data_IF_061127763495
#
_entry.id   IF_061127763495
#
_cell.length_a   1.000
_cell.length_b   1.000
_cell.length_c   1.000
_cell.angle_alpha   90.00
_cell.angle_beta   90.00
_cell.angle_gamma   90.00
#
_symmetry.space_group_name_H-M   'P 1'
#
loop_
_entity.id
_entity.type
_entity.pdbx_description
1 polymer ?
#
# COMPACT_ATOMS: atom_id res chain seq x y z
N UNK A 1 -9.15 42.98 -75.39
CA UNK A 1 -8.45 42.61 -74.31
C UNK A 1 -9.68 42.39 -73.12
N UNK A 2 -9.37 40.96 -73.16
CA UNK A 2 -9.62 40.17 -71.45
C UNK A 2 -11.01 40.86 -70.42
N UNK A 3 -12.38 39.81 -70.85
CA UNK A 3 -12.71 39.70 -70.05
C UNK A 3 -12.87 38.22 -69.62
N UNK A 4 -12.08 37.37 -70.03
CA UNK A 4 -12.20 36.32 -69.50
C UNK A 4 -11.59 35.50 -68.66
N UNK A 5 -10.45 36.15 -67.98
CA UNK A 5 -9.25 36.14 -67.37
C UNK A 5 -9.86 36.27 -65.45
N UNK A 6 -11.49 36.91 -65.30
CA UNK A 6 -11.96 37.17 -63.90
C UNK A 6 -12.55 35.71 -63.76
N UNK A 7 -13.40 35.11 -64.33
CA UNK A 7 -14.09 34.13 -64.48
C UNK A 7 -12.89 32.72 -63.78
N UNK A 8 -11.71 32.91 -64.78
CA UNK A 8 -10.64 31.89 -64.51
C UNK A 8 -10.21 31.71 -63.15
N UNK A 9 -10.10 33.07 -62.37
CA UNK A 9 -9.38 33.47 -61.22
C UNK A 9 -10.31 33.31 -59.60
N UNK A 10 -11.69 32.85 -60.27
CA UNK A 10 -12.89 32.73 -58.96
C UNK A 10 -12.96 31.69 -59.00
N UNK A 11 -13.14 30.80 -60.08
CA UNK A 11 -13.71 29.09 -60.62
C UNK A 11 -12.08 28.91 -59.72
N UNK A 12 -11.05 29.04 -59.77
CA UNK A 12 -9.32 28.34 -59.18
C UNK A 12 -9.88 28.48 -57.42
N UNK A 13 -10.11 29.79 -57.16
CA UNK A 13 -10.24 30.15 -55.31
C UNK A 13 -11.51 29.18 -55.07
N UNK A 14 -12.39 28.95 -55.82
CA UNK A 14 -13.25 28.29 -55.17
C UNK A 14 -13.46 26.69 -55.15
N UNK A 15 -12.16 25.66 -56.47
CA UNK A 15 -11.93 24.86 -56.18
C UNK A 15 -10.67 25.06 -54.98
N UNK A 16 -9.98 25.54 -54.87
CA UNK A 16 -8.95 25.63 -53.63
C UNK A 16 -9.46 25.75 -52.50
N UNK A 17 -10.55 26.34 -52.13
CA UNK A 17 -11.29 26.30 -50.53
C UNK A 17 -12.12 25.21 -50.24
N UNK A 18 -12.60 24.35 -51.53
CA UNK A 18 -13.60 22.89 -51.17
C UNK A 18 -12.44 22.34 -51.29
N UNK A 19 -11.49 22.20 -51.85
CA UNK A 19 -10.07 20.93 -51.31
C UNK A 19 -10.04 21.41 -49.99
N UNK A 20 -9.88 22.59 -49.60
CA UNK A 20 -9.34 22.75 -48.37
C UNK A 20 -10.45 22.45 -46.77
N UNK A 21 -11.41 22.78 -47.36
CA UNK A 21 -12.41 21.86 -46.53
C UNK A 21 -12.40 20.30 -46.67
N UNK A 22 -12.90 20.38 -47.87
CA UNK A 22 -12.87 18.60 -47.60
C UNK A 22 -11.80 18.18 -47.14
N UNK A 23 -10.11 18.49 -47.24
CA UNK A 23 -9.50 17.95 -46.61
C UNK A 23 -9.46 17.73 -45.04
N UNK A 24 -10.04 19.03 -45.04
CA UNK A 24 -10.36 19.16 -43.12
C UNK A 24 -11.48 18.30 -42.23
N UNK A 25 -12.23 18.46 -43.50
CA UNK A 25 -13.24 17.06 -42.89
C UNK A 25 -12.90 16.10 -43.09
N UNK A 26 -12.54 15.29 -43.96
CA UNK A 26 -11.82 14.23 -43.65
C UNK A 26 -10.90 13.80 -42.69
N UNK A 27 -10.03 14.81 -42.26
CA UNK A 27 -8.94 14.66 -41.05
C UNK A 27 -9.87 14.69 -39.97
N UNK A 28 -10.98 15.90 -39.83
CA UNK A 28 -11.93 15.31 -38.62
C UNK A 28 -12.06 13.93 -38.59
N UNK A 29 -12.78 13.50 -39.66
CA UNK A 29 -13.64 11.98 -39.75
C UNK A 29 -12.36 10.87 -39.66
N UNK A 30 -11.07 11.08 -39.62
CA UNK A 30 -9.96 10.39 -39.53
C UNK A 30 -9.61 10.20 -37.90
N UNK A 31 -9.59 11.69 -37.86
CA UNK A 31 -9.20 11.84 -36.10
C UNK A 31 -10.45 11.36 -35.42
N UNK A 32 -11.80 11.40 -35.84
CA UNK A 32 -13.32 10.89 -34.86
C UNK A 32 -13.18 9.38 -34.87
N UNK A 33 -12.39 8.70 -36.17
CA UNK A 33 -12.45 7.51 -36.59
C UNK A 33 -11.29 6.92 -35.51
N UNK A 34 -9.87 7.76 -35.29
CA UNK A 34 -8.91 7.02 -34.73
C UNK A 34 -8.78 7.13 -33.15
N UNK A 35 -10.08 8.36 -32.50
CA UNK A 35 -10.44 8.82 -31.03
C UNK A 35 -11.63 7.61 -30.78
N UNK A 36 -12.54 7.27 -31.71
CA UNK A 36 -13.70 5.85 -31.46
C UNK A 36 -12.90 4.37 -31.44
N UNK A 37 -11.35 4.11 -32.22
CA UNK A 37 -10.66 3.27 -32.60
C UNK A 37 -9.54 3.16 -31.32
N UNK A 38 -9.41 4.14 -30.53
CA UNK A 38 -8.70 4.19 -29.63
C UNK A 38 -9.16 4.31 -27.86
N UNK A 39 -10.76 4.47 -28.19
CA UNK A 39 -11.98 3.95 -26.97
C UNK A 39 -12.43 2.68 -26.70
N UNK A 40 -12.55 2.38 -28.39
CA UNK A 40 -12.56 0.99 -28.56
C UNK A 40 -11.88 -0.45 -28.40
N UNK A 41 -10.43 0.32 -28.22
CA UNK A 41 -9.48 -0.75 -27.89
C UNK A 41 -9.20 -0.55 -26.58
N UNK A 42 -9.36 0.02 -25.67
CA UNK A 42 -9.50 -0.07 -24.21
C UNK A 42 -9.65 -1.49 -23.78
N UNK A 43 -8.66 -1.37 -22.69
CA UNK A 43 -8.90 -2.81 -22.18
C UNK A 43 -9.51 -2.27 -20.56
N UNK A 44 -10.72 -3.69 -20.25
CA UNK A 44 -11.60 -3.48 -19.24
C UNK A 44 -10.37 -4.75 -18.24
N UNK A 45 -10.58 -4.63 -16.95
CA UNK A 45 -9.84 -5.44 -16.18
C UNK A 45 -10.60 -5.35 -14.79
N UNK A 46 -10.69 -6.23 -14.06
CA UNK A 46 -11.28 -5.74 -12.77
C UNK A 46 -10.83 -7.39 -11.89
N UNK A 47 -11.18 -7.20 -10.50
CA UNK A 47 -11.63 -8.36 -9.73
C UNK A 47 -12.95 -8.30 -9.22
N UNK A 48 -13.82 -9.46 -8.93
CA UNK A 48 -14.72 -9.95 -8.13
C UNK A 48 -13.96 -10.61 -6.88
N UNK A 49 -14.31 -10.00 -5.36
CA UNK A 49 -13.40 -10.59 -4.38
C UNK A 49 -14.62 -10.58 -3.15
N UNK A 50 -13.95 -11.72 -2.33
CA UNK A 50 -15.24 -12.09 -1.16
C UNK A 50 -14.21 -12.18 -0.13
N UNK A 51 -14.37 -11.78 1.52
CA UNK A 51 -12.84 -11.36 2.38
C UNK A 51 -13.79 -11.63 3.48
N UNK A 52 -14.03 -13.08 4.01
CA UNK A 52 -14.50 -13.31 5.27
C UNK A 52 -12.67 -12.75 6.28
N UNK A 53 -13.36 -12.51 7.89
CA UNK A 53 -12.76 -12.06 8.59
C UNK A 53 -12.82 -12.50 10.03
N UNK A 54 -12.22 -13.46 10.93
CA UNK A 54 -12.41 -13.00 11.98
C UNK A 54 -11.09 -13.16 13.26
N UNK A 55 -11.76 -12.44 14.27
CA UNK A 55 -10.89 -12.43 15.44
C UNK A 55 -11.06 -13.43 16.83
N UNK A 56 -10.61 -14.24 17.43
CA UNK A 56 -11.02 -15.00 18.11
C UNK A 56 -10.07 -14.18 19.14
N UNK A 57 -10.58 -13.69 20.37
CA UNK A 57 -10.24 -12.91 21.56
C UNK A 57 -10.05 -13.71 22.88
N UNK A 58 -9.43 -13.46 24.30
CA UNK A 58 -8.93 -14.51 24.81
C UNK A 58 -10.54 -14.61 25.71
N UNK A 59 -10.80 -15.33 26.69
CA UNK A 59 -11.83 -15.69 27.73
C UNK A 59 -13.02 -14.78 27.31
N UNK A 60 -13.56 -14.20 27.94
CA UNK A 60 -14.98 -13.23 27.78
C UNK A 60 -15.01 -11.93 27.00
N UNK A 61 -13.46 -11.87 26.75
CA UNK A 61 -13.38 -10.53 25.53
C UNK A 61 -14.39 -11.08 24.28
N UNK A 62 -14.56 -9.44 23.60
CA UNK A 62 -16.03 -10.09 22.35
C UNK A 62 -14.91 -10.68 21.25
N UNK A 63 -15.22 -11.30 20.34
CA UNK A 63 -15.08 -11.85 19.14
C UNK A 63 -15.82 -10.63 17.93
N UNK A 64 -14.98 -10.63 17.09
CA UNK A 64 -15.27 -10.14 15.74
C UNK A 64 -15.07 -10.58 14.41
N UNK A 65 -16.73 -11.25 13.70
CA UNK A 65 -16.70 -11.66 12.07
C UNK A 65 -17.19 -10.76 11.30
N UNK A 66 -16.36 -11.06 10.00
CA UNK A 66 -17.27 -10.15 9.01
C UNK A 66 -16.85 -10.70 7.51
N UNK A 67 -17.75 -10.34 6.98
CA UNK A 67 -17.91 -10.79 5.86
C UNK A 67 -18.23 -9.73 4.46
N UNK A 68 -17.34 -9.48 3.54
CA UNK A 68 -17.66 -8.34 2.61
C UNK A 68 -17.41 -8.87 1.13
N UNK A 69 -18.28 -8.63 0.69
CA UNK A 69 -17.99 -9.08 -0.98
C UNK A 69 -17.74 -7.33 -1.86
N UNK A 70 -17.47 -7.62 -2.85
CA UNK A 70 -17.05 -5.92 -3.61
C UNK A 70 -16.34 -6.22 -4.98
N UNK A 71 -15.56 -5.59 -5.27
CA UNK A 71 -14.53 -5.69 -6.24
C UNK A 71 -13.86 -4.26 -6.76
N UNK A 72 -12.94 -4.51 -8.25
CA UNK A 72 -12.57 -3.13 -8.92
C UNK A 72 -13.36 -3.58 -9.93
N UNK A 73 -13.62 -2.92 -10.90
CA UNK A 73 -13.63 -2.79 -12.27
C UNK A 73 -12.83 -1.21 -12.74
N UNK A 74 -12.24 -1.69 -13.45
CA UNK A 74 -10.72 -0.63 -14.71
C UNK A 74 -11.18 -0.44 -15.81
N UNK A 75 -11.13 0.01 -16.23
CA UNK A 75 -10.80 0.67 -18.17
C UNK A 75 -9.48 1.31 -18.22
N UNK A 76 -8.96 1.05 -19.17
CA UNK A 76 -7.86 1.96 -19.85
C UNK A 76 -7.54 1.92 -20.98
N UNK A 77 -7.09 3.25 -21.48
CA UNK A 77 -7.19 3.14 -22.97
C UNK A 77 -5.62 2.63 -23.14
N UNK A 78 -5.69 2.29 -25.06
CA UNK A 78 -4.28 1.98 -25.44
C UNK A 78 -3.54 3.44 -25.00
N UNK A 79 -2.24 3.43 -25.71
CA UNK A 79 -1.58 5.16 -25.59
C UNK A 79 -2.26 4.80 -27.55
N UNK A 80 -2.47 6.55 -27.24
CA UNK A 80 -2.42 7.61 -28.20
C UNK A 80 -1.50 8.40 -28.24
N UNK A 81 -0.72 8.82 -28.78
CA UNK A 81 -0.17 10.19 -29.26
C UNK A 81 0.78 9.82 -28.07
N UNK A 82 1.58 8.89 -27.42
CA UNK A 82 1.62 8.76 -26.31
C UNK A 82 1.26 8.95 -25.15
N UNK A 83 -0.39 9.24 -24.79
CA UNK A 83 -1.09 9.16 -23.99
C UNK A 83 -2.00 8.33 -23.50
N UNK A 84 -2.15 8.02 -22.19
CA UNK A 84 -3.11 6.43 -22.11
C UNK A 84 -3.86 7.29 -20.94
N UNK A 85 -5.68 7.05 -20.75
CA UNK A 85 -6.05 7.32 -19.51
C UNK A 85 -6.23 6.52 -19.08
N UNK A 86 -6.75 6.15 -17.82
CA UNK A 86 -7.29 5.36 -16.74
C UNK A 86 -7.87 5.79 -16.01
N UNK A 87 -9.31 4.82 -15.62
CA UNK A 87 -10.20 5.27 -14.80
C UNK A 87 -10.93 3.56 -13.34
N UNK A 88 -10.59 3.72 -12.63
CA UNK A 88 -10.63 2.07 -11.92
C UNK A 88 -12.21 3.16 -10.07
N UNK A 89 -13.13 2.27 -10.74
CA UNK A 89 -14.36 2.40 -9.57
C UNK A 89 -14.19 0.92 -8.51
N UNK A 90 -13.90 0.86 -7.49
CA UNK A 90 -13.33 0.29 -6.03
C UNK A 90 -15.48 0.37 -5.49
N UNK A 91 -15.73 -1.01 -5.17
CA UNK A 91 -16.86 -1.27 -3.98
C UNK A 91 -16.44 -1.73 -2.84
N UNK A 92 -16.79 -2.16 -1.84
CA UNK A 92 -17.02 -2.89 -0.56
C UNK A 92 -18.74 -3.50 -0.12
N UNK A 93 -19.03 -3.78 -0.12
CA UNK A 93 -20.51 -3.98 0.86
C UNK A 93 -20.26 -5.32 2.16
N UNK A 94 -21.19 -4.66 2.56
CA UNK A 94 -20.90 -5.65 4.26
C UNK A 94 -22.47 -6.40 3.95
N UNK A 95 -21.91 -8.02 4.22
CA UNK A 95 -22.88 -8.60 4.29
C UNK A 95 -23.99 -9.01 5.80
N UNK A 96 -23.37 -8.27 6.57
CA UNK A 96 -24.57 -8.06 7.49
C UNK A 96 -24.38 -9.47 8.69
N UNK A 97 -23.67 -10.05 8.84
CA UNK A 97 -22.98 -11.06 9.41
C UNK A 97 -23.32 -11.02 10.80
N UNK A 98 -22.44 -9.44 11.16
CA UNK A 98 -22.10 -9.50 12.49
C UNK A 98 -22.25 -8.08 12.91
N UNK A 99 -22.46 -7.47 14.01
CA UNK A 99 -22.21 -5.92 14.34
C UNK A 99 -20.98 -5.54 14.08
N UNK A 100 -20.19 -5.25 13.41
CA UNK A 100 -18.52 -4.85 12.97
C UNK A 100 -18.15 -3.34 14.14
N UNK A 101 -19.43 -2.37 14.07
CA UNK A 101 -19.49 -1.50 14.81
C UNK A 101 -19.46 -1.83 16.24
N UNK A 102 -19.96 -3.17 16.81
CA UNK A 102 -19.88 -3.53 18.52
C UNK A 102 -18.71 -3.36 19.16
N UNK A 103 -19.00 -2.71 20.26
CA UNK A 103 -17.82 -2.48 21.55
C UNK A 103 -17.79 -3.33 22.48
N UNK A 104 -16.97 -3.93 22.67
CA UNK A 104 -16.25 -4.48 23.83
C UNK A 104 -16.98 -4.06 25.11
N UNK A 105 -17.75 -5.07 26.29
CA UNK A 105 -18.37 -4.70 26.94
C UNK A 105 -17.61 -4.35 28.53
N UNK A 106 -16.49 -5.10 28.31
CA UNK A 106 -15.36 -4.81 29.61
C UNK A 106 -14.27 -3.36 29.48
N UNK A 107 -14.31 -3.40 27.92
CA UNK A 107 -13.12 -2.33 27.22
C UNK A 107 -13.46 -1.56 26.85
N UNK A 108 -14.89 -1.35 26.13
CA UNK A 108 -15.12 -0.36 25.42
C UNK A 108 -14.20 0.02 24.18
N UNK A 109 -13.64 -1.26 23.40
CA UNK A 109 -12.99 -1.74 22.15
C UNK A 109 -13.66 -2.19 21.40
N UNK A 110 -13.10 -1.44 20.01
CA UNK A 110 -13.90 -1.90 19.17
C UNK A 110 -13.11 -3.10 18.32
N UNK A 111 -13.79 -3.24 16.66
CA UNK A 111 -13.06 -3.94 16.26
C UNK A 111 -11.43 -3.25 15.69
N UNK A 112 -10.63 -4.14 15.38
CA UNK A 112 -9.39 -3.76 15.11
C UNK A 112 -9.30 -4.16 13.42
N UNK A 113 -9.48 -5.03 13.20
CA UNK A 113 -9.15 -5.93 12.09
C UNK A 113 -10.51 -5.96 11.22
N UNK A 114 -11.33 -6.28 11.26
CA UNK A 114 -12.55 -6.90 10.76
C UNK A 114 -13.27 -5.71 9.83
N UNK A 115 -13.44 -4.22 10.78
CA UNK A 115 -13.90 -2.86 10.29
C UNK A 115 -13.30 -2.84 9.52
N UNK A 116 -12.01 -2.64 9.10
CA UNK A 116 -11.34 -2.70 7.84
C UNK A 116 -11.63 -3.47 6.28
N UNK A 117 -12.63 -3.94 6.46
CA UNK A 117 -12.81 -4.52 5.33
C UNK A 117 -14.28 -3.36 4.64
N UNK A 118 -14.06 -2.55 5.17
CA UNK A 118 -15.48 -1.39 5.37
C UNK A 118 -14.99 -0.41 6.07
N UNK A 119 -15.75 1.17 5.41
CA UNK A 119 -15.31 2.14 5.86
C UNK A 119 -15.20 2.20 7.38
N UNK A 120 -13.93 2.76 7.48
CA UNK A 120 -13.18 2.78 8.85
C UNK A 120 -13.87 4.11 9.95
N UNK A 121 -14.02 5.26 9.49
CA UNK A 121 -14.84 6.13 9.96
C UNK A 121 -16.52 6.46 10.41
N UNK A 122 -17.08 5.15 9.61
CA UNK A 122 -18.46 5.16 9.69
C UNK A 122 -18.83 3.30 9.64
N UNK A 123 -18.86 2.63 10.66
CA UNK A 123 -18.96 1.11 10.96
C UNK A 123 -20.35 1.08 10.38
N UNK A 124 -21.40 2.52 10.18
CA UNK A 124 -22.61 1.84 10.30
C UNK A 124 -22.71 1.90 8.47
N UNK A 125 -21.65 2.32 7.48
CA UNK A 125 -21.78 2.49 5.86
C UNK A 125 -22.05 1.24 6.11
N UNK A 126 -22.79 0.48 4.99
CA UNK A 126 -23.10 -0.83 4.94
C UNK A 126 -22.13 -0.64 3.22
N UNK A 127 -22.18 0.04 2.46
CA UNK A 127 -21.54 -0.31 1.16
C UNK A 127 -20.57 0.92 0.88
N UNK A 128 -19.07 0.87 0.67
CA UNK A 128 -18.21 1.87 0.50
C UNK A 128 -17.93 1.58 -0.78
N UNK A 129 -17.78 3.02 -1.66
CA UNK A 129 -17.76 3.36 -3.16
C UNK A 129 -16.23 4.11 -3.22
N UNK A 130 -15.99 4.41 -4.36
CA UNK A 130 -14.27 4.95 -4.30
C UNK A 130 -14.01 5.02 -5.72
N UNK A 131 -14.66 5.91 -6.48
CA UNK A 131 -13.61 6.33 -7.45
C UNK A 131 -11.93 6.39 -7.68
N UNK A 132 -11.43 5.60 -7.41
CA UNK A 132 -9.82 4.90 -6.86
C UNK A 132 -9.11 5.95 -7.91
N UNK A 133 -9.15 4.97 -9.05
CA UNK A 133 -8.16 4.94 -10.63
C UNK A 133 -8.50 6.41 -11.21
N UNK A 134 -7.72 7.41 -11.87
CA UNK A 134 -8.88 8.61 -12.44
C UNK A 134 -7.24 9.28 -12.62
N UNK A 135 -6.49 8.89 -13.99
CA UNK A 135 -5.50 9.40 -14.54
C UNK A 135 -4.76 9.82 -15.89
N UNK A 136 -4.25 10.55 -15.91
CA UNK A 136 -3.33 10.86 -17.13
C UNK A 136 -1.97 9.92 -17.60
N UNK A 137 -1.56 9.34 -18.15
CA UNK A 137 -0.22 8.95 -18.46
C UNK A 137 0.43 9.45 -20.01
N UNK A 138 1.66 10.23 -19.98
CA UNK A 138 2.27 10.45 -21.08
C UNK A 138 3.70 9.57 -20.89
N UNK A 139 3.71 8.88 -21.77
CA UNK A 139 4.93 8.06 -21.84
C UNK A 139 5.53 7.64 -23.39
N UNK A 140 6.94 8.34 -23.20
CA UNK A 140 7.74 8.82 -24.43
C UNK A 140 9.28 7.89 -24.20
N UNK A 141 9.80 6.59 -25.22
CA UNK A 141 10.75 6.35 -25.10
C UNK A 141 11.01 5.63 -23.51
N UNK A 142 11.80 5.73 -22.78
CA UNK A 142 12.07 5.30 -21.28
C UNK A 142 11.09 6.29 -20.55
N UNK A 143 10.90 7.11 -20.53
CA UNK A 143 10.01 8.48 -19.23
C UNK A 143 8.33 7.96 -19.65
N UNK A 144 8.24 8.24 -18.13
CA UNK A 144 6.71 8.24 -18.02
C UNK A 144 6.66 8.70 -17.06
N UNK A 145 5.08 9.84 -17.26
CA UNK A 145 4.84 10.58 -16.51
C UNK A 145 3.12 10.41 -15.87
N UNK A 146 2.77 10.32 -14.72
CA UNK A 146 1.63 9.69 -14.50
C UNK A 146 1.20 11.08 -13.30
N UNK A 147 -0.30 11.56 -13.91
CA UNK A 147 -1.09 12.84 -13.09
C UNK A 147 -2.65 12.47 -12.42
N UNK A 148 -2.63 12.27 -11.71
CA UNK A 148 -3.96 12.25 -11.06
C UNK A 148 -4.42 11.69 -10.27
N UNK A 149 -5.59 10.49 -9.36
CA UNK A 149 -5.13 9.12 -8.59
C UNK A 149 -5.02 8.17 -9.76
N UNK A 150 -4.00 7.10 -8.77
CA UNK A 150 -3.10 6.55 -9.61
C UNK A 150 -2.73 5.38 -7.95
N UNK A 151 -2.59 4.21 -8.26
CA UNK A 151 -2.49 2.84 -7.38
C UNK A 151 -0.57 3.23 -7.70
N UNK A 152 0.14 3.43 -6.31
CA UNK A 152 1.05 3.37 -6.30
C UNK A 152 2.00 2.33 -5.36
N UNK A 153 3.31 1.96 -5.59
CA UNK A 153 4.13 1.12 -4.40
C UNK A 153 5.40 1.36 -4.38
N UNK A 154 5.51 1.81 -3.60
CA UNK A 154 7.25 2.50 -2.88
C UNK A 154 7.45 1.41 -1.53
N UNK A 155 8.53 1.14 -0.79
CA UNK A 155 8.61 0.53 0.54
C UNK A 155 7.60 1.49 1.54
N UNK A 156 7.69 2.59 1.76
CA UNK A 156 7.23 2.85 3.01
C UNK A 156 5.51 3.37 2.85
N UNK A 157 5.52 3.61 1.46
CA UNK A 157 3.93 4.29 0.78
C UNK A 157 3.10 3.13 -0.52
N UNK A 158 2.29 2.18 -0.09
CA UNK A 158 1.77 1.26 -0.71
C UNK A 158 0.54 0.92 -0.24
N UNK A 159 -0.16 0.14 -1.17
CA UNK A 159 -1.76 0.18 -1.38
C UNK A 159 -2.41 -0.87 0.11
N UNK A 160 -1.76 -1.47 0.37
CA UNK A 160 -2.10 -1.76 1.75
C UNK A 160 -3.05 -3.18 1.27
N UNK A 161 -3.07 -3.71 0.00
CA UNK A 161 -3.95 -4.93 -0.48
C UNK A 161 -4.54 -6.02 0.48
N UNK A 162 -4.56 -5.74 1.52
CA UNK A 162 -4.89 -7.08 2.77
C UNK A 162 -6.32 -6.84 3.26
N UNK A 163 -7.62 -5.92 2.43
CA UNK A 163 -8.86 -5.86 2.55
C UNK A 163 -9.39 -5.66 1.43
N UNK A 164 -10.68 -5.05 1.58
CA UNK A 164 -11.54 -4.46 0.06
C UNK A 164 -10.92 -3.49 -1.21
N UNK A 165 -10.51 -2.51 -0.88
CA UNK A 165 -10.45 -1.04 -1.00
C UNK A 165 -9.04 -0.86 -0.96
N UNK A 166 -7.84 -0.97 -1.71
CA UNK A 166 -6.65 -0.54 -1.40
C UNK A 166 -6.28 1.12 -0.84
N UNK A 167 -5.71 1.37 -0.35
CA UNK A 167 -4.93 2.72 -0.42
C UNK A 167 -4.42 3.30 -1.44
N UNK A 168 -5.02 4.03 -1.90
CA UNK A 168 -4.49 4.92 -3.39
C UNK A 168 -4.17 6.73 -3.45
N UNK A 169 -3.42 7.08 -4.23
CA UNK A 169 -2.83 8.26 -4.24
C UNK A 169 -2.89 9.38 -5.49
N UNK A 170 -3.09 10.42 -5.11
CA UNK A 170 -3.57 11.92 -5.91
C UNK A 170 -2.32 12.40 -6.21
N UNK A 171 -1.57 12.67 -7.47
CA UNK A 171 -0.30 13.92 -7.77
C UNK A 171 0.49 13.00 -8.74
N UNK A 172 1.39 13.96 -8.77
CA UNK A 172 2.04 13.47 -9.97
C UNK A 172 3.41 12.64 -10.20
N UNK A 173 3.79 11.75 -10.57
CA UNK A 173 4.21 10.50 -10.66
C UNK A 173 5.21 10.71 -12.05
N UNK A 174 6.56 10.69 -11.76
CA UNK A 174 7.58 10.40 -13.24
C UNK A 174 8.32 8.64 -12.73
N UNK A 175 8.91 8.34 -13.62
CA UNK A 175 9.58 7.16 -13.47
C UNK A 175 9.60 7.05 -15.28
N UNK A 176 11.56 6.80 -15.03
CA UNK A 176 12.62 6.69 -16.12
C UNK A 176 13.03 5.23 -15.80
N UNK A 177 14.02 4.57 -16.87
CA UNK A 177 14.70 3.71 -17.15
C UNK A 177 15.90 4.39 -18.04
N UNK A 178 16.11 4.59 -17.78
CA UNK A 178 17.38 5.16 -19.59
C UNK A 178 18.74 4.25 -18.88
N UNK A 179 19.06 4.12 -17.77
CA UNK A 179 20.15 3.48 -17.62
C UNK A 179 19.81 2.30 -17.75
N UNK A 180 20.83 1.12 -18.21
CA UNK A 180 20.82 -0.03 -17.76
C UNK A 180 20.32 -0.73 -16.36
N UNK A 181 19.71 -1.50 -15.95
CA UNK A 181 19.20 -1.80 -14.93
C UNK A 181 19.48 -0.95 -13.48
N UNK A 182 18.78 -0.08 -13.76
CA UNK A 182 18.45 1.47 -12.72
C UNK A 182 17.32 2.12 -13.36
N UNK A 183 16.36 2.28 -12.03
CA UNK A 183 15.16 2.65 -12.29
C UNK A 183 15.14 4.06 -11.67
N UNK A 184 14.95 5.09 -11.58
CA UNK A 184 15.01 5.93 -11.02
C UNK A 184 13.15 6.76 -11.15
N UNK A 185 12.98 7.30 -9.96
CA UNK A 185 11.28 7.62 -9.53
C UNK A 185 11.52 8.94 -8.93
N UNK A 186 10.39 10.00 -9.04
CA UNK A 186 10.20 11.49 -8.63
C UNK A 186 8.54 11.19 -8.41
N UNK A 187 8.39 11.98 -7.36
CA UNK A 187 6.83 12.20 -7.35
C UNK A 187 6.38 12.93 -5.65
N UNK A 188 5.48 14.30 -6.49
CA UNK A 188 4.62 14.93 -5.39
C UNK A 188 3.06 14.36 -5.05
N UNK A 189 2.69 14.16 -4.02
CA UNK A 189 1.44 13.19 -3.74
C UNK A 189 0.97 14.55 -2.70
N UNK A 190 0.04 14.87 -3.29
CA UNK A 190 -1.04 15.70 -2.29
C UNK A 190 -1.75 15.25 -1.68
N UNK A 191 -2.56 14.33 -2.56
CA UNK A 191 -4.16 13.55 -1.72
C UNK A 191 -3.72 12.08 -1.10
N UNK A 192 -4.72 11.42 -0.25
CA UNK A 192 -4.45 10.38 0.06
C UNK A 192 -5.80 9.56 0.41
N UNK A 193 -6.41 8.55 -0.35
CA UNK A 193 -7.48 7.60 0.24
C UNK A 193 -6.86 6.28 0.84
N UNK A 194 -6.36 7.04 2.20
CA UNK A 194 -6.50 5.43 2.70
C UNK A 194 -7.19 4.48 2.62
N UNK A 195 -6.85 2.73 3.05
CA UNK A 195 -6.95 1.48 2.76
C UNK A 195 -8.66 2.06 3.91
N UNK A 196 -9.68 1.58 2.98
CA UNK A 196 -11.03 1.43 3.38
C UNK A 196 -11.68 2.41 3.64
N UNK A 197 -11.66 3.51 2.89
CA UNK A 197 -12.15 5.08 3.12
C UNK A 197 -12.62 5.10 1.29
N UNK A 198 -13.86 6.04 1.68
CA UNK A 198 -14.83 6.41 0.18
C UNK A 198 -14.29 7.36 -0.10
N UNK A 199 -13.61 8.42 0.26
CA UNK A 199 -12.88 9.79 -0.21
C UNK A 199 -11.26 9.84 -0.71
N UNK A 200 -11.01 11.06 -0.80
CA UNK A 200 -9.52 11.44 -0.79
C UNK A 200 -9.44 12.76 0.26
N UNK A 201 -8.68 12.51 0.91
CA UNK A 201 -8.23 13.71 1.93
C UNK A 201 -6.94 14.06 1.32
N UNK A 202 -6.84 15.46 1.71
CA UNK A 202 -4.82 16.03 1.91
C UNK A 202 -3.95 15.26 2.41
N UNK A 203 -2.31 15.46 2.56
CA UNK A 203 -1.81 14.59 2.98
C UNK A 203 -1.47 14.70 4.67
N UNK A 204 -2.19 16.15 4.56
CA UNK A 204 -2.06 16.28 6.56
C UNK A 204 -3.17 15.85 6.92
N UNK A 205 -4.47 16.07 6.16
CA UNK A 205 -6.07 15.12 6.70
C UNK A 205 -5.59 13.88 7.37
N UNK A 206 -4.80 13.04 6.18
CA UNK A 206 -5.04 11.75 6.53
C UNK A 206 -4.08 11.06 8.10
N UNK A 207 -3.36 12.05 8.17
CA UNK A 207 -2.47 11.83 9.09
C UNK A 207 -3.58 11.58 10.87
N UNK A 208 -3.62 10.39 11.51
CA UNK A 208 -4.52 10.73 12.81
C UNK A 208 -5.89 10.05 12.34
N UNK A 209 -6.12 9.47 11.04
CA UNK A 209 -7.47 8.99 11.21
C UNK A 209 -7.69 7.32 11.49
N UNK A 210 -7.02 6.93 11.71
CA UNK A 210 -7.12 5.85 12.96
C UNK A 210 -6.15 5.74 14.02
N UNK A 211 -5.58 5.14 14.57
CA UNK A 211 -5.19 5.71 16.29
C UNK A 211 -4.50 6.78 16.08
N UNK A 212 -4.85 8.13 16.89
CA UNK A 212 -3.64 8.75 17.34
C UNK A 212 -2.44 8.46 18.22
N UNK A 213 -2.65 7.25 19.47
CA UNK A 213 -2.22 7.07 20.04
C UNK A 213 -1.25 7.92 21.45
N UNK A 214 -0.26 8.03 21.72
CA UNK A 214 -0.19 8.67 23.08
C UNK A 214 1.15 9.83 22.68
N UNK A 215 1.15 10.47 23.41
CA UNK A 215 2.73 11.61 23.45
C UNK A 215 3.80 11.28 24.22
N UNK A 216 4.77 11.54 24.52
CA UNK A 216 5.77 11.33 24.84
C UNK A 216 6.05 10.79 26.84
N UNK A 217 5.15 11.89 27.29
CA UNK A 217 4.77 12.14 28.82
C UNK A 217 2.88 11.11 29.07
N UNK A 218 2.35 9.87 27.78
CA UNK A 218 1.60 9.04 28.05
C UNK A 218 0.09 9.61 27.82
N UNK A 219 -0.31 11.22 27.79
CA UNK A 219 -1.12 12.02 27.70
C UNK A 219 -1.87 11.20 25.67
N UNK A 220 -3.37 11.89 25.54
CA UNK A 220 -3.70 11.05 24.28
C UNK A 220 -2.63 12.61 23.38
N UNK A 221 -2.58 11.89 21.87
CA UNK A 221 -1.96 12.56 20.90
C UNK A 221 -3.02 13.36 20.25
N UNK A 222 -2.60 15.02 20.34
CA UNK A 222 -3.80 15.65 19.32
C UNK A 222 -3.54 16.30 18.17
N UNK A 223 -2.42 15.62 17.78
CA UNK A 223 -2.25 16.23 15.89
C UNK A 223 -2.85 15.91 14.97
N UNK A 224 -4.22 15.56 15.15
CA UNK A 224 -5.09 14.92 14.18
C UNK A 224 -5.84 16.25 13.94
N UNK A 225 -6.11 16.41 12.78
CA UNK A 225 -6.52 17.95 12.53
C UNK A 225 -5.11 19.17 12.91
N UNK A 226 -4.32 18.80 13.27
CA UNK A 226 -3.61 20.20 13.84
C UNK A 226 -2.20 20.44 12.81
N UNK A 227 -1.81 19.24 11.99
CA UNK A 227 -1.11 19.54 10.74
C UNK A 227 -0.98 20.77 9.87
N UNK A 228 -0.33 20.94 9.26
CA UNK A 228 -0.16 21.65 8.16
C UNK A 228 0.63 20.78 7.00
N UNK A 229 0.79 20.86 5.75
CA UNK A 229 1.65 20.49 4.93
C UNK A 229 0.76 20.17 3.17
N UNK A 230 2.02 20.65 2.54
CA UNK A 230 1.33 20.17 1.28
C UNK A 230 1.17 19.31 0.03
N UNK A 231 2.08 18.42 0.90
CA UNK A 231 2.21 17.24 0.27
C UNK A 231 3.70 16.27 0.82
N UNK A 232 3.64 15.10 -0.18
CA UNK A 232 4.78 14.45 0.06
C UNK A 232 5.67 14.48 -1.88
N UNK A 233 6.47 14.89 -0.99
CA UNK A 233 7.86 14.69 -2.11
C UNK A 233 8.56 13.41 -1.99
N UNK A 234 8.63 12.52 -3.53
CA UNK A 234 9.39 11.45 -2.87
C UNK A 234 10.44 11.07 -4.29
N UNK A 235 11.28 10.93 -3.92
CA UNK A 235 12.61 10.36 -4.93
C UNK A 235 12.96 9.37 -4.83
N UNK A 236 13.71 8.28 -5.87
CA UNK A 236 13.68 7.20 -5.59
C UNK A 236 14.98 6.66 -6.99
N UNK A 237 16.23 5.89 -6.60
CA UNK A 237 16.76 4.71 -7.18
C UNK A 237 16.96 3.54 -6.62
N UNK A 238 16.66 2.63 -7.70
CA UNK A 238 16.53 1.50 -7.67
C UNK A 238 17.64 0.90 -8.55
N UNK A 239 18.54 -0.24 -8.29
CA UNK A 239 19.60 -0.69 -9.21
C UNK A 239 19.29 -2.60 -8.79
N UNK A 240 19.47 -3.34 -9.66
CA UNK A 240 19.47 -4.68 -9.74
C UNK A 240 19.98 -5.24 -10.66
N UNK A 241 21.19 -6.12 -10.33
CA UNK A 241 22.00 -7.06 -11.47
C UNK A 241 21.54 -8.58 -11.14
N UNK A 242 22.44 -9.37 -11.81
CA UNK A 242 22.29 -10.61 -11.44
C UNK A 242 22.85 -11.64 -9.80
N UNK A 243 23.95 -10.34 -9.44
CA UNK A 243 24.68 -10.76 -8.24
C UNK A 243 24.08 -9.84 -7.16
N UNK A 244 23.28 -8.63 -7.24
CA UNK A 244 23.46 -7.31 -6.27
C UNK A 244 22.39 -6.52 -6.33
N UNK A 245 21.36 -5.90 -5.40
CA UNK A 245 20.62 -4.92 -6.13
C UNK A 245 20.39 -3.57 -4.78
N UNK A 246 20.03 -2.84 -5.27
CA UNK A 246 19.84 -1.67 -4.09
C UNK A 246 18.40 -1.22 -3.76
N UNK A 247 17.84 -0.53 -2.82
CA UNK A 247 16.93 0.60 -3.61
C UNK A 247 17.17 1.92 -2.21
N UNK A 248 17.47 2.87 -2.93
CA UNK A 248 17.41 3.93 -1.79
C UNK A 248 16.31 5.10 -2.37
N UNK A 249 15.57 5.58 -1.02
CA UNK A 249 14.12 6.09 -0.96
C UNK A 249 13.90 7.45 -0.28
N UNK A 250 14.09 8.70 -0.54
CA UNK A 250 13.79 9.60 0.11
C UNK A 250 12.38 9.86 -0.17
N UNK A 251 11.70 10.28 1.51
CA UNK A 251 10.32 10.54 1.36
C UNK A 251 10.08 11.73 2.34
N UNK A 252 9.94 12.97 1.82
CA UNK A 252 10.00 14.32 2.07
C UNK A 252 8.12 14.52 2.51
N UNK A 253 8.02 14.76 3.61
CA UNK A 253 6.63 15.00 4.45
C UNK A 253 6.89 16.83 4.54
N UNK A 254 6.08 17.61 3.67
CA UNK A 254 6.11 18.65 3.66
C UNK A 254 5.71 19.31 5.08
N UNK A 255 6.63 19.95 6.19
CA UNK A 255 6.25 20.54 6.95
C UNK A 255 6.81 19.60 8.31
N UNK A 256 6.89 18.48 8.38
CA UNK A 256 6.61 17.32 9.37
C UNK A 256 7.36 16.48 9.42
N UNK A 257 8.45 15.66 8.30
CA UNK A 257 9.39 14.65 8.94
C UNK A 257 10.43 14.34 7.27
N UNK A 258 11.25 14.45 7.07
CA UNK A 258 12.13 13.25 5.90
C UNK A 258 12.35 12.15 6.61
N UNK A 259 11.81 11.13 5.48
CA UNK A 259 12.68 9.69 5.73
C UNK A 259 13.39 9.16 4.82
N UNK A 260 14.52 8.86 5.19
CA UNK A 260 15.78 8.00 3.82
C UNK A 260 15.19 6.76 4.71
N UNK A 261 15.05 5.59 3.45
CA UNK A 261 15.08 4.36 3.52
C UNK A 261 16.03 3.66 2.81
N UNK A 262 16.94 2.93 2.99
CA UNK A 262 17.95 1.94 2.20
C UNK A 262 18.09 0.43 2.10
N UNK A 263 17.62 -0.14 1.16
CA UNK A 263 18.18 -1.49 1.25
C UNK A 263 19.28 -2.12 0.65
N UNK A 264 19.89 -2.98 0.69
CA UNK A 264 20.76 -3.63 0.02
C UNK A 264 20.61 -5.10 -0.03
N UNK A 265 20.80 -5.94 -1.06
CA UNK A 265 21.02 -6.96 -1.52
C UNK A 265 21.93 -8.23 -1.46
N UNK A 266 23.07 -8.76 -1.69
CA UNK A 266 24.11 -9.69 -2.08
C UNK A 266 23.24 -11.29 -2.27
N UNK A 267 23.58 -11.76 -3.49
CA UNK A 267 23.76 -12.94 -3.60
C UNK A 267 24.65 -13.86 -3.74
N UNK A 268 24.15 -15.22 -3.44
CA UNK A 268 25.63 -16.25 -4.01
C UNK A 268 24.78 -18.15 -3.92
N UNK A 269 26.24 -18.77 -3.94
CA UNK A 269 25.62 -20.11 -3.86
C UNK A 269 26.83 -20.43 -3.25
N UNK A 270 26.39 -21.75 -2.19
CA UNK A 270 28.00 -22.35 -1.24
C UNK A 270 27.29 -23.42 -1.63
N UNK A 271 28.11 -24.39 -2.51
CA UNK A 271 28.30 -26.04 -1.99
C UNK A 271 26.95 -26.08 -2.89
N UNK A 272 26.49 -25.24 -3.49
CA UNK A 272 24.94 -26.07 -4.52
C UNK A 272 24.04 -25.37 -3.51
N UNK A 273 23.98 -24.61 -2.50
CA UNK A 273 23.10 -23.42 -2.40
C UNK A 273 22.62 -22.40 -2.24
N UNK A 274 21.95 -22.33 -2.48
CA UNK A 274 21.38 -20.77 -3.16
C UNK A 274 21.42 -19.95 -1.82
N UNK A 275 21.64 -18.92 -1.76
CA UNK A 275 21.83 -17.89 -0.63
C UNK A 275 21.44 -15.89 -0.99
N UNK A 276 21.01 -15.63 0.09
CA UNK A 276 20.45 -13.87 -0.22
C UNK A 276 20.72 -13.48 1.22
N UNK A 277 21.59 -13.08 0.86
CA UNK A 277 21.72 -11.47 2.31
C UNK A 277 21.66 -10.16 1.93
N UNK A 278 20.34 -9.76 2.68
CA UNK A 278 20.21 -8.47 2.60
C UNK A 278 20.06 -7.73 4.34
N UNK A 279 20.24 -6.48 3.91
CA UNK A 279 20.69 -5.18 4.74
C UNK A 279 19.96 -3.89 4.17
N UNK A 280 19.05 -3.24 5.57
CA UNK A 280 17.85 -2.61 5.51
C UNK A 280 18.60 -1.35 6.94
N UNK A 281 18.00 -0.11 6.21
CA UNK A 281 18.44 1.09 6.97
C UNK A 281 17.20 2.27 6.88
N UNK A 282 16.58 2.79 7.94
CA UNK A 282 15.54 3.53 7.82
C UNK A 282 16.07 4.92 8.91
N UNK A 283 16.17 6.26 8.32
CA UNK A 283 16.37 7.66 9.01
C UNK A 283 15.77 8.08 8.91
N UNK A 284 14.77 9.15 9.70
CA UNK A 284 14.03 9.77 9.89
C UNK A 284 14.40 10.41 10.42
N UNK A 285 13.89 12.22 10.23
CA UNK A 285 14.16 13.39 10.87
C UNK A 285 13.44 14.45 11.14
N UNK A 286 13.01 15.17 12.16
CA UNK A 286 11.77 15.68 11.97
C UNK A 286 12.32 17.44 11.46
N UNK A 287 11.26 18.12 10.78
CA UNK A 287 10.79 19.03 9.99
C UNK A 287 9.90 20.28 10.56
N UNK A 288 10.20 21.10 10.59
CA UNK A 288 8.97 22.46 11.32
C UNK A 288 8.54 21.77 12.14
N UNK A 289 9.43 21.48 13.62
CA UNK A 289 8.61 21.06 14.81
C UNK A 289 7.66 19.52 14.49
N UNK A 290 7.45 18.65 13.87
CA UNK A 290 6.81 17.44 13.53
C UNK A 290 5.47 18.05 13.32
N UNK A 291 5.36 19.28 12.36
CA UNK A 291 4.49 19.50 11.66
C UNK A 291 3.25 20.61 12.55
N UNK A 292 3.41 21.17 14.17
CA UNK A 292 2.90 22.20 14.72
C UNK A 292 3.99 22.79 15.86
N UNK A 293 4.00 23.75 16.34
CA UNK A 293 4.76 24.43 17.35
C UNK A 293 4.52 23.60 18.80
N UNK A 294 3.17 23.07 18.68
CA UNK A 294 2.27 23.00 20.80
C UNK A 294 3.52 21.37 19.96
N UNK A 295 4.04 20.83 21.19
CA UNK A 295 4.62 19.58 20.88
C UNK A 295 3.47 18.37 21.12
N UNK A 296 2.55 18.20 21.42
CA UNK A 296 1.26 17.27 21.78
C UNK A 296 0.48 17.37 20.46
N UNK A 297 0.48 18.61 19.76
CA UNK A 297 -0.22 18.46 18.14
C UNK A 297 0.95 18.12 17.10
N UNK A 298 2.02 18.14 17.35
CA UNK A 298 3.21 17.44 16.52
C UNK A 298 3.01 15.90 16.15
N UNK A 299 2.86 15.62 15.06
CA UNK A 299 2.99 14.17 15.18
C UNK A 299 4.15 13.85 15.19
N UNK A 300 5.34 13.93 14.85
CA UNK A 300 7.05 14.14 14.81
C UNK A 300 7.51 14.78 15.83
N UNK A 301 7.85 13.59 17.06
CA UNK A 301 8.08 14.75 18.28
C UNK A 301 9.08 14.14 18.82
N UNK A 302 10.09 13.88 18.34
CA UNK A 302 11.38 13.49 18.57
C UNK A 302 12.37 14.03 17.72
N UNK A 303 13.44 14.67 18.01
CA UNK A 303 14.70 15.19 16.67
C UNK A 303 14.56 14.36 15.27
N UNK A 304 15.16 12.74 15.66
CA UNK A 304 14.84 12.01 14.80
C UNK A 304 14.82 10.61 15.15
N UNK A 305 14.73 9.67 14.36
CA UNK A 305 14.73 8.22 14.81
C UNK A 305 15.31 7.23 13.45
N UNK A 306 16.14 6.29 14.02
CA UNK A 306 16.41 5.37 12.86
C UNK A 306 16.08 4.10 13.21
N UNK A 307 16.61 3.26 12.27
CA UNK A 307 16.20 1.47 12.28
C UNK A 307 16.87 1.20 11.47
N UNK A 308 17.35 -0.56 11.82
CA UNK A 308 18.31 -1.34 10.87
C UNK A 308 17.42 -2.69 10.42
N UNK A 309 17.88 -3.43 9.90
CA UNK A 309 17.98 -4.95 9.77
C UNK A 309 18.74 -5.56 8.73
N UNK A 310 18.71 -6.95 9.58
CA UNK A 310 19.40 -8.03 8.34
C UNK A 310 18.26 -9.10 7.79
N UNK A 311 18.45 -9.07 6.69
CA UNK A 311 17.85 -10.84 6.62
C UNK A 311 18.83 -11.84 5.41
N UNK A 312 18.86 -13.13 6.43
CA UNK A 312 19.61 -13.85 5.31
C UNK A 312 18.29 -15.03 4.86
N UNK A 313 18.56 -14.96 3.49
CA UNK A 313 17.50 -16.23 2.65
C UNK A 313 18.33 -17.21 2.66
N UNK A 314 18.00 -18.87 2.35
CA UNK A 314 18.46 -19.54 1.73
C UNK A 314 17.82 -20.58 0.74
N UNK A 315 17.91 -21.34 -0.12
CA UNK A 315 17.23 -21.62 -0.89
C UNK A 315 17.66 -23.84 -1.46
N UNK A 316 16.92 -24.11 0.10
CA UNK A 316 17.38 -25.60 0.41
C UNK A 316 17.06 -26.33 -1.14
N UNK A 317 15.93 -26.18 -1.34
CA UNK A 317 15.16 -26.87 -2.96
C UNK A 317 14.70 -25.83 -3.90
N UNK A 318 14.06 -26.66 -4.81
CA UNK A 318 13.44 -25.44 -5.38
C UNK A 318 12.25 -25.08 -4.86
N UNK A 319 12.22 -23.79 -5.21
CA UNK A 319 10.64 -22.99 -4.70
C UNK A 319 10.74 -23.29 -3.08
N UNK A 320 11.35 -23.48 -2.75
CA UNK A 320 11.50 -23.23 -1.08
C UNK A 320 12.48 -22.36 -0.78
N UNK A 321 12.17 -20.87 0.04
CA UNK A 321 12.91 -20.50 0.97
C UNK A 321 12.74 -20.45 2.46
N UNK A 322 13.84 -20.06 2.97
CA UNK A 322 13.95 -20.11 4.48
C UNK A 322 14.28 -18.96 4.70
N UNK A 323 14.34 -18.22 5.84
CA UNK A 323 14.78 -16.90 5.86
C UNK A 323 14.49 -16.74 7.44
N UNK A 324 15.50 -16.01 7.88
CA UNK A 324 15.78 -15.33 9.05
C UNK A 324 15.87 -14.03 9.35
N UNK A 325 15.15 -13.17 9.81
CA UNK A 325 15.28 -11.34 9.75
C UNK A 325 15.63 -10.92 11.38
N UNK A 326 15.65 -9.98 11.33
CA UNK A 326 16.34 -9.47 12.81
C UNK A 326 15.79 -7.62 12.19
N UNK A 327 15.04 -6.88 12.74
CA UNK A 327 15.33 -5.16 13.40
C UNK A 327 15.18 -5.19 14.56
N UNK A 328 15.41 -3.75 14.52
CA UNK A 328 16.15 -3.26 15.24
C UNK A 328 15.78 -1.31 15.15
N UNK A 329 14.90 -1.01 15.98
CA UNK A 329 14.05 0.88 15.90
C UNK A 329 15.46 0.68 17.31
N UNK A 330 16.32 2.02 16.98
CA UNK A 330 16.51 3.20 17.76
C UNK A 330 16.33 3.63 19.24
N UNK A 331 16.59 3.79 20.20
CA UNK A 331 16.02 4.70 21.33
C UNK A 331 16.02 6.03 21.69
N UNK A 332 16.26 6.53 20.13
CA UNK A 332 16.35 8.23 20.14
C UNK A 332 15.17 8.91 20.06
N UNK A 333 14.47 7.78 19.19
CA UNK A 333 12.76 8.30 18.81
C UNK A 333 12.19 7.23 18.20
N UNK A 334 11.12 7.40 18.10
CA UNK A 334 10.10 6.32 17.47
C UNK A 334 10.11 6.32 16.41
N UNK A 335 9.69 5.10 15.25
CA UNK A 335 9.89 5.15 13.85
C UNK A 335 8.48 5.44 13.93
N UNK A 336 8.31 6.86 12.94
CA UNK A 336 7.04 7.20 12.31
C UNK A 336 6.85 7.43 11.48
N UNK A 337 5.38 6.82 10.56
CA UNK A 337 5.05 6.77 9.10
C UNK A 337 4.27 6.81 9.20
N UNK A 338 3.17 7.30 8.74
CA UNK A 338 1.21 7.08 8.57
C UNK A 338 1.46 5.79 8.79
N UNK A 339 0.47 5.40 9.16
CA UNK A 339 -0.29 4.21 8.98
C UNK A 339 -1.13 4.09 8.21
N UNK A 340 -1.55 5.48 7.35
CA UNK A 340 -2.89 5.17 6.23
C UNK A 340 -1.94 5.40 4.93
N UNK A 341 -0.92 5.83 4.97
CA UNK A 341 -0.41 5.74 3.54
C UNK A 341 0.54 4.40 3.22
N UNK A 342 0.38 3.88 4.26
CA UNK A 342 1.06 2.57 4.00
C UNK A 342 1.58 0.97 5.09
N UNK A 343 2.01 0.34 4.82
CA UNK A 343 2.79 -0.82 5.63
C UNK A 343 3.72 -0.67 6.18
N UNK A 344 4.68 -1.49 6.69
CA UNK A 344 6.15 -0.75 6.97
C UNK A 344 7.00 -1.78 5.89
N UNK A 345 7.87 -1.96 5.60
CA UNK A 345 9.09 -2.66 4.72
C UNK A 345 9.81 -3.65 5.53
N UNK A 346 9.94 -3.76 7.08
CA UNK A 346 10.95 -3.90 7.92
C UNK A 346 10.85 -5.49 7.44
N UNK A 347 11.85 -6.02 8.18
CA UNK A 347 12.23 -7.50 7.10
C UNK A 347 11.25 -8.89 8.45
N UNK A 348 10.71 -8.35 9.54
CA UNK A 348 10.46 -8.26 10.65
C UNK A 348 9.33 -8.75 10.63
N UNK A 349 8.52 -7.82 9.58
CA UNK A 349 7.23 -7.26 9.59
C UNK A 349 6.19 -9.05 9.21
N UNK A 350 5.28 -9.07 9.83
CA UNK A 350 4.68 -10.51 9.88
C UNK A 350 3.13 -9.90 9.69
N UNK A 351 2.18 -10.27 9.06
CA UNK A 351 0.37 -9.66 8.72
C UNK A 351 0.08 -9.74 10.15
N UNK A 352 -0.90 -8.38 10.31
CA UNK A 352 -1.20 -8.03 11.69
C UNK A 352 -0.04 -7.78 12.54
N UNK A 353 0.99 -7.48 12.44
CA UNK A 353 2.11 -7.23 13.47
C UNK A 353 2.61 -5.34 12.77
N UNK A 354 2.77 -4.80 13.33
CA UNK A 354 3.26 -3.26 12.97
C UNK A 354 4.42 -2.67 14.15
N UNK A 355 5.36 -2.63 13.53
CA UNK A 355 6.33 -1.60 14.91
C UNK A 355 6.44 -0.47 14.96
N UNK A 356 5.81 0.49 13.62
CA UNK A 356 5.51 1.86 13.39
C UNK A 356 4.81 2.56 15.02
N UNK A 357 5.21 3.20 15.77
CA UNK A 357 5.10 3.88 16.71
C UNK A 357 5.80 3.50 17.97
N UNK A 358 6.56 2.36 17.72
CA UNK A 358 7.85 1.97 18.39
C UNK A 358 9.04 2.92 18.45
N UNK A 359 10.13 2.76 19.84
CA UNK A 359 11.49 2.70 19.52
C UNK A 359 12.16 1.80 20.36
N UNK A 360 13.35 1.45 20.47
CA UNK A 360 13.94 0.43 21.54
C UNK A 360 13.77 -1.00 21.20
N UNK A 361 13.28 -1.02 19.99
CA UNK A 361 12.69 -2.64 19.68
C UNK A 361 13.37 -3.44 19.36
N UNK A 362 13.68 -4.68 19.72
CA UNK A 362 13.87 -5.72 18.67
C UNK A 362 13.54 -6.84 18.25
N UNK A 363 12.87 -7.11 17.22
CA UNK A 363 12.38 -8.11 16.71
C UNK A 363 13.15 -8.73 15.56
N UNK A 364 12.64 -10.53 15.86
CA UNK A 364 13.31 -11.53 14.91
C UNK A 364 11.88 -12.32 14.60
N UNK A 365 12.39 -12.81 13.18
CA UNK A 365 11.61 -14.18 12.49
C UNK A 365 12.15 -14.40 12.21
N UNK A 366 11.76 -16.16 12.02
CA UNK A 366 11.77 -17.42 10.89
C UNK A 366 11.10 -17.18 10.28
N UNK A 367 10.93 -17.81 9.19
CA UNK A 367 9.88 -18.10 8.41
C UNK A 367 10.19 -18.92 7.28
N UNK A 368 9.35 -19.99 5.99
CA UNK A 368 9.47 -20.74 5.27
C UNK A 368 8.00 -20.03 3.99
N UNK A 369 8.68 -20.72 2.92
CA UNK A 369 7.58 -20.36 1.52
C UNK A 369 8.38 -21.05 0.77
N UNK A 370 6.97 -21.85 0.40
CA UNK A 370 7.18 -23.31 -0.39
C UNK A 370 6.37 -23.11 -1.58
N UNK A 371 6.52 -22.91 -2.34
CA UNK A 371 5.53 -23.18 -3.89
C UNK A 371 5.58 -24.46 -4.76
N UNK A 372 4.83 -24.83 -5.04
CA UNK A 372 4.03 -26.04 -6.13
C UNK A 372 3.58 -25.43 -7.06
N UNK A 373 3.85 -25.90 -8.41
CA UNK A 373 3.41 -25.58 -10.10
C UNK A 373 3.23 -26.53 -10.23
N UNK A 374 1.73 -26.91 -10.38
CA UNK A 374 1.91 -28.61 -11.46
C UNK A 374 1.32 -28.87 -12.76
N UNK A 375 0.85 -27.40 -13.13
CA UNK A 375 0.29 -27.40 -14.84
C UNK A 375 0.49 -26.55 -15.59
N UNK A 376 1.40 -25.63 -15.14
CA UNK A 376 1.50 -23.91 -15.48
C UNK A 376 0.69 -22.80 -15.10
N UNK A 377 -0.99 -23.41 -14.73
CA UNK A 377 -1.99 -22.67 -14.21
C UNK A 377 -1.91 -22.71 -12.43
N UNK A 378 -1.88 -24.11 -12.11
CA UNK A 378 -2.47 -24.46 -10.52
C UNK A 378 -1.31 -23.86 -10.04
N UNK A 379 -1.19 -23.41 -8.83
CA UNK A 379 -0.07 -23.50 -8.00
C UNK A 379 -0.62 -22.72 -6.42
N UNK A 380 0.19 -23.79 -5.62
CA UNK A 380 -0.01 -23.49 -4.18
C UNK A 380 1.43 -22.89 -3.56
N UNK A 381 1.25 -21.51 -2.86
CA UNK A 381 2.23 -21.01 -1.85
C UNK A 381 2.01 -21.45 -0.92
N UNK A 382 2.53 -21.70 0.23
CA UNK A 382 2.16 -21.73 1.62
C UNK A 382 3.45 -21.17 1.42
N UNK A 383 3.02 -20.77 3.14
CA UNK A 383 4.17 -19.58 3.82
C UNK A 383 3.68 -19.79 5.77
N UNK A 384 5.00 -20.18 6.61
CA UNK A 384 4.71 -20.40 7.79
C UNK A 384 5.76 -18.92 7.84
N UNK A 385 5.35 -18.45 9.59
CA UNK A 385 6.35 -17.67 9.83
C UNK A 385 6.07 -17.66 11.59
N UNK A 386 7.26 -17.00 12.15
CA UNK A 386 7.49 -17.28 13.81
C UNK A 386 8.23 -16.15 14.02
N UNK A 387 7.62 -15.14 14.84
CA UNK A 387 8.35 -14.03 15.15
C UNK A 387 8.26 -13.41 16.57
N UNK A 388 9.01 -13.27 17.20
CA UNK A 388 9.46 -12.55 18.75
C UNK A 388 9.30 -10.65 18.52
N UNK A 389 8.87 -10.62 19.05
CA UNK A 389 8.92 -8.66 19.10
C UNK A 389 8.97 -8.18 20.51
N UNK A 390 10.24 -7.66 20.75
CA UNK A 390 10.90 -7.53 22.48
C UNK A 390 10.38 -6.02 22.43
N UNK A 391 9.24 -5.23 22.94
CA UNK A 391 9.21 -4.25 22.76
C UNK A 391 9.18 -2.91 24.31
N UNK A 392 9.70 -1.79 24.29
CA UNK A 392 9.22 -1.14 25.76
C UNK A 392 7.70 -1.61 26.41
N UNK A 393 7.68 -1.19 27.76
CA UNK A 393 6.85 -1.31 28.45
C UNK A 393 5.64 -0.48 28.19
N UNK A 394 4.67 -1.06 28.48
CA UNK A 394 3.53 -0.08 28.34
C UNK A 394 3.31 0.69 28.60
N UNK A 395 3.76 1.55 29.87
CA UNK A 395 3.85 2.76 30.97
C UNK A 395 5.17 3.47 29.79
N UNK A 396 6.09 2.95 29.74
CA UNK A 396 6.59 3.59 28.48
C UNK A 396 5.99 4.62 27.37
N UNK A 397 5.07 5.67 27.37
CA UNK A 397 5.29 6.48 26.50
C UNK A 397 5.71 6.91 25.72
N UNK A 398 6.93 7.31 26.16
CA UNK A 398 8.36 7.91 24.91
C UNK A 398 8.67 6.86 24.11
N UNK A 399 8.68 5.85 24.46
CA UNK A 399 9.15 4.90 23.31
C UNK A 399 7.93 3.43 22.70
N UNK A 400 6.65 3.55 23.47
CA UNK A 400 5.67 2.66 22.83
C UNK A 400 4.11 3.71 22.83
N UNK A 401 4.41 4.03 21.70
CA UNK A 401 3.21 5.20 21.11
C UNK A 401 1.66 4.35 21.66
N UNK A 402 1.67 3.25 21.54
CA UNK A 402 0.20 2.47 21.31
C UNK A 402 -0.22 1.65 22.47
N UNK A 403 0.94 1.74 23.73
CA UNK A 403 0.52 0.53 24.48
C UNK A 403 0.86 -0.67 23.62
N UNK A 404 1.82 -1.33 23.05
CA UNK A 404 1.43 -2.71 22.70
C UNK A 404 2.77 -4.07 23.22
N UNK A 405 1.85 -4.29 23.86
CA UNK A 405 2.58 -5.53 25.04
C UNK A 405 3.72 -6.17 23.52
N UNK A 406 4.70 -6.72 24.34
CA UNK A 406 5.58 -7.51 23.83
C UNK A 406 5.30 -8.93 23.52
N UNK A 407 5.41 -9.55 22.30
CA UNK A 407 4.58 -10.60 21.92
C UNK A 407 5.61 -11.83 21.12
N UNK A 408 5.19 -12.93 20.75
CA UNK A 408 5.25 -13.81 19.62
C UNK A 408 4.08 -13.66 19.28
N UNK A 409 4.65 -14.41 17.67
CA UNK A 409 3.67 -14.16 16.60
C UNK A 409 3.59 -15.49 15.56
N UNK A 410 2.44 -16.30 15.38
CA UNK A 410 2.92 -17.52 14.06
C UNK A 410 1.89 -17.03 13.12
N UNK A 411 2.39 -16.75 11.91
CA UNK A 411 1.24 -16.85 10.74
C UNK A 411 1.55 -18.08 10.21
N UNK A 412 0.27 -18.75 9.37
CA UNK A 412 0.00 -19.73 8.34
C UNK A 412 -0.59 -18.74 7.60
N UNK A 413 0.16 -18.95 5.85
CA UNK A 413 -0.72 -18.44 4.81
C UNK A 413 -1.01 -19.52 4.07
N UNK A 414 -2.45 -19.66 2.81
CA UNK A 414 -2.02 -20.30 2.20
C UNK A 414 -2.56 -19.56 0.97
N UNK A 415 -1.61 -19.94 -0.19
CA UNK A 415 -2.75 -19.20 -1.72
C UNK A 415 -2.57 -20.11 -2.58
N UNK A 416 -4.02 -20.53 -2.95
CA UNK A 416 -4.02 -21.44 -3.89
C UNK A 416 -4.44 -20.46 -5.36
N UNK A 417 -4.14 -21.09 -6.45
CA UNK A 417 -4.05 -20.33 -7.59
C UNK A 417 -4.86 -21.53 -8.28
N UNK A 418 -6.33 -21.61 -8.47
CA UNK A 418 -7.16 -22.51 -9.65
C UNK A 418 -6.25 -22.38 -11.16
N UNK A 419 -6.15 -23.89 -11.87
CA UNK A 419 -6.36 -23.56 -13.02
C UNK A 419 -7.28 -24.70 -13.93
N UNK A 420 -7.54 -25.10 -15.50
CA UNK A 420 -8.37 -24.64 -16.05
C UNK A 420 -9.76 -23.72 -16.27
N UNK A 421 -10.59 -24.66 -16.26
CA UNK A 421 -12.24 -23.71 -16.16
C UNK A 421 -12.18 -22.66 -15.03
N UNK A 422 -11.41 -22.95 -13.98
CA UNK A 422 -11.26 -22.06 -12.79
C UNK A 422 -9.66 -21.12 -12.66
N UNK A 423 -9.19 -21.12 -14.25
CA UNK A 423 -7.95 -20.40 -14.03
C UNK A 423 -8.35 -18.38 -13.50
N UNK A 424 -9.25 -17.89 -13.21
CA UNK A 424 -9.87 -16.98 -12.88
C UNK A 424 -9.90 -16.63 -11.61
N UNK A 425 -9.88 -17.65 -10.74
CA UNK A 425 -10.30 -18.15 -9.16
C UNK A 425 -8.62 -17.65 -8.60
N UNK A 426 -8.76 -17.47 -7.40
CA UNK A 426 -7.58 -17.16 -6.50
C UNK A 426 -7.94 -17.61 -5.07
N UNK A 427 -7.98 -18.62 -4.35
CA UNK A 427 -8.43 -18.79 -2.57
C UNK A 427 -6.77 -17.99 -1.87
N UNK A 428 -7.29 -17.78 -1.36
CA UNK A 428 -6.03 -17.58 -0.16
C UNK A 428 -6.77 -16.88 1.82
N UNK A 429 -5.82 -17.87 2.34
CA UNK A 429 -6.46 -18.29 3.47
C UNK A 429 -5.26 -17.83 4.14
N UNK A 430 -5.22 -17.10 5.58
CA UNK A 430 -4.67 -16.37 6.46
C UNK A 430 -4.89 -17.14 7.94
N UNK A 431 -3.77 -18.00 8.81
CA UNK A 431 -4.59 -17.33 10.11
C UNK A 431 -2.69 -17.07 10.62
N UNK A 432 -3.51 -16.52 12.00
CA UNK A 432 -2.51 -15.64 13.24
C UNK A 432 -2.85 -16.05 13.98
N UNK A 433 -1.74 -16.10 15.36
CA UNK A 433 -1.58 -16.55 16.56
C UNK A 433 -0.78 -15.48 17.28
N UNK A 434 -1.35 -14.80 17.84
CA UNK A 434 -0.55 -14.13 18.92
C UNK A 434 -0.86 -13.80 20.23
N UNK A 435 0.40 -14.42 21.12
CA UNK A 435 0.76 -14.33 22.53
C UNK A 435 1.60 -13.28 23.29
N UNK A 436 1.44 -12.90 24.49
CA UNK A 436 2.75 -12.03 24.96
C UNK A 436 3.81 -12.76 25.43
N UNK A 437 4.59 -12.17 25.47
CA UNK A 437 6.11 -12.29 25.69
C UNK A 437 5.89 -12.57 27.33
N UNK A 438 6.45 -13.41 28.35
CA UNK A 438 6.45 -13.55 29.34
C UNK A 438 5.02 -13.94 29.94
N UNK A 439 4.95 -14.21 31.59
CA UNK A 439 3.61 -14.56 32.10
C UNK A 439 2.67 -13.83 32.88
N UNK A 440 3.06 -12.35 32.47
CA UNK A 440 2.12 -10.96 33.41
C UNK A 440 0.46 -10.79 32.91
N UNK A 441 -0.09 -10.87 34.02
CA UNK A 441 -1.61 -10.47 33.66
C UNK A 441 -1.66 -9.31 32.87
N UNK A 442 -1.90 -8.90 32.37
CA UNK A 442 -2.34 -7.50 31.76
C UNK A 442 -3.69 -7.21 31.76
N UNK A 443 -3.86 -5.89 31.91
CA UNK A 443 -5.18 -5.48 31.86
C UNK A 443 -5.83 -5.64 30.74
N UNK A 444 -7.15 -5.80 30.07
CA UNK A 444 -7.65 -6.24 29.02
C UNK A 444 -7.36 -5.65 27.31
N UNK A 445 -7.83 -3.88 27.95
CA UNK A 445 -8.12 -3.01 26.86
C UNK A 445 -6.30 -3.31 26.80
N UNK A 446 -5.43 -3.61 26.97
CA UNK A 446 -4.16 -4.08 26.03
C UNK A 446 -4.00 -5.49 25.44
N UNK A 447 -4.90 -6.28 25.31
CA UNK A 447 -4.92 -7.76 25.18
C UNK A 447 -5.79 -7.42 23.96
N UNK A 448 -6.88 -7.06 23.90
CA UNK A 448 -8.17 -7.15 23.02
C UNK A 448 -7.86 -6.79 21.56
N UNK A 449 -8.03 -7.43 20.84
CA UNK A 449 -7.27 -7.34 19.21
C UNK A 449 -5.32 -7.09 18.91
N UNK A 450 -4.84 -7.46 20.30
CA UNK A 450 -3.82 -7.55 20.25
C UNK A 450 -2.41 -8.89 20.24
N UNK A 451 -2.95 -9.35 21.54
CA UNK A 451 -2.43 -10.44 21.56
C UNK A 451 -3.32 -11.59 22.73
N UNK A 452 -3.01 -12.82 22.70
CA UNK A 452 -4.25 -13.64 22.94
C UNK A 452 -4.78 -13.91 22.32
N UNK A 453 -5.16 -14.12 21.10
CA UNK A 453 -5.65 -14.11 19.86
C UNK A 453 -5.57 -14.79 18.54
N UNK A 454 -6.28 -15.52 18.20
CA UNK A 454 -6.39 -16.02 17.18
C UNK A 454 -7.32 -15.20 15.98
N UNK A 455 -6.75 -14.99 14.81
CA UNK A 455 -6.89 -14.11 13.48
C UNK A 455 -6.91 -14.65 12.31
N UNK A 456 -8.16 -14.90 11.45
CA UNK A 456 -8.51 -16.03 10.54
C UNK A 456 -8.81 -14.95 9.49
N UNK A 457 -8.36 -15.22 7.75
CA UNK A 457 -8.76 -14.54 6.98
C UNK A 457 -9.23 -15.52 5.76
N UNK A 458 -10.40 -15.78 5.49
CA UNK A 458 -10.29 -16.32 4.08
C UNK A 458 -10.84 -15.08 2.68
N UNK A 459 -9.86 -15.00 1.75
CA UNK A 459 -10.13 -14.68 0.55
C UNK A 459 -10.70 -15.54 -0.97
N UNK A 460 -11.19 -15.35 -1.57
CA UNK A 460 -11.90 -15.67 -2.95
C UNK A 460 -12.08 -14.50 -3.81
N UNK A 461 -10.81 -14.73 -4.53
CA UNK A 461 -10.76 -13.27 -6.04
C UNK A 461 -11.12 -14.18 -7.43
N UNK A 462 -11.97 -13.45 -8.24
CA UNK A 462 -12.28 -13.80 -9.77
C UNK A 462 -11.60 -12.65 -10.24
N UNK A 463 -10.34 -12.92 -10.91
CA UNK A 463 -9.82 -12.05 -11.69
C UNK A 463 -10.25 -12.04 -13.51
N UNK A 464 -10.05 -10.50 -13.86
CA UNK A 464 -10.89 -10.61 -15.45
C UNK A 464 -10.10 -9.36 -16.03
#
# INVERSE_FOLDING_TARGET
MNRYSKCLFLGVCIIVSSLSVSKAQERLLKDEQAKHKVVSRGKVSGYFRTFFMTTQNEGALRNWTAWAAGGKLKYETTFFKNFQFGIAYYTSHNLNIENVGARDAQTNRGSRYEIGLFNTTNANQRTTHLLGEAYLKYGQGKHYISLGRMKLKSPLMNPQDGRMIPTLLQGLWYKNKLLKNTTFQAGWISHVAPRSFDNFVTMAESIGINSVGRNPDGSSSGYRNQLTSKGLGIVSVDYADKKWGMKIWNYYADNIFNTLYGEVYLKGNVKGLPWKLMGQVVQQNQLNQGGNEGINQAYFQTNSSSLWGVRLQISPREKLFIFLNYNHIGKAGRFLFPREWGREPLFTFQRRERSEGMANTHAWTVGATQTWDWDNESKLVLKLGYGHYHRPLLEDAAHNKYGLVANIQSDFEAQYRFGGILKRLRLEYLMVYKAPLGNQEFNPRYIINRVNMWHHSLVLNYQF
#
